data_IF_623610268251
#
_entry.id   IF_623610268251
#
_cell.length_a   1.000
_cell.length_b   1.000
_cell.length_c   1.000
_cell.angle_alpha   90.00
_cell.angle_beta   90.00
_cell.angle_gamma   90.00
#
_symmetry.space_group_name_H-M   'P 1'
#
loop_
_entity.id
_entity.type
_entity.pdbx_description
1 polymer ?
#
# COMPACT_ATOMS: atom_id res chain seq x y z
N UNK A 1 16.03 -11.48 -14.00
CA UNK A 1 15.81 -10.11 -13.78
C UNK A 1 15.41 -9.80 -12.36
N UNK A 2 15.78 -8.36 -12.00
CA UNK A 2 16.47 -8.14 -10.45
C UNK A 2 14.81 -8.10 -9.53
N UNK A 3 14.13 -7.74 -10.13
CA UNK A 3 12.31 -7.67 -9.47
C UNK A 3 11.67 -8.92 -9.57
N UNK A 4 12.48 -10.14 -10.06
CA UNK A 4 12.20 -11.12 -10.11
C UNK A 4 12.72 -11.84 -8.69
N UNK A 5 13.68 -11.80 -8.94
CA UNK A 5 14.40 -11.99 -7.19
C UNK A 5 14.37 -11.08 -6.13
N UNK A 6 13.62 -10.10 -6.10
CA UNK A 6 13.42 -9.19 -5.15
C UNK A 6 11.80 -9.78 -4.44
N UNK A 7 10.97 -9.89 -5.46
CA UNK A 7 9.59 -10.76 -5.38
C UNK A 7 9.52 -11.70 -4.60
N UNK A 8 10.70 -12.67 -5.37
CA UNK A 8 10.34 -14.09 -4.52
C UNK A 8 11.17 -14.31 -3.15
N UNK A 9 11.95 -13.15 -3.36
CA UNK A 9 12.61 -13.35 -2.07
C UNK A 9 11.50 -12.69 -0.93
N UNK A 10 10.95 -11.69 -1.15
CA UNK A 10 9.96 -11.29 -0.19
C UNK A 10 8.77 -12.22 -0.26
N UNK A 11 8.01 -12.74 -1.42
CA UNK A 11 7.32 -13.68 -0.99
C UNK A 11 7.92 -14.97 -0.16
N UNK A 12 9.33 -15.62 0.05
CA UNK A 12 9.48 -16.64 0.85
C UNK A 12 10.30 -16.03 1.70
N UNK A 13 10.07 -14.91 2.51
CA UNK A 13 10.02 -14.46 4.04
C UNK A 13 8.99 -14.04 4.64
N UNK A 14 7.98 -13.90 3.42
CA UNK A 14 6.50 -13.64 3.66
C UNK A 14 5.97 -13.74 5.17
N UNK A 15 5.15 -13.35 5.58
CA UNK A 15 3.99 -14.19 6.96
C UNK A 15 2.78 -14.49 6.02
N UNK A 16 2.82 -15.68 6.45
CA UNK A 16 1.38 -16.44 5.99
C UNK A 16 0.22 -16.31 6.73
N UNK A 17 -0.23 -15.71 6.24
CA UNK A 17 -1.45 -15.36 7.08
C UNK A 17 -2.81 -16.55 6.49
N UNK A 18 -3.65 -17.77 7.13
CA UNK A 18 -4.43 -18.42 6.49
C UNK A 18 -5.94 -17.29 6.51
N UNK A 19 -6.39 -17.78 5.42
CA UNK A 19 -7.78 -16.80 5.55
C UNK A 19 -9.12 -17.86 4.99
N UNK A 20 -10.27 -17.44 4.88
CA UNK A 20 -11.68 -18.08 4.14
C UNK A 20 -12.58 -17.27 3.75
N UNK A 21 -13.62 -17.58 3.36
CA UNK A 21 -14.66 -17.55 2.94
C UNK A 21 -15.60 -16.07 3.89
N UNK A 22 -15.13 -16.11 5.01
CA UNK A 22 -16.05 -15.26 6.20
C UNK A 22 -14.95 -13.97 6.94
N UNK A 23 -13.57 -14.53 6.11
CA UNK A 23 -12.28 -13.05 6.42
C UNK A 23 -12.42 -12.01 5.53
N UNK A 24 -12.57 -10.47 6.38
CA UNK A 24 -12.67 -9.61 5.70
C UNK A 24 -11.18 -8.48 6.21
N UNK A 25 -10.72 -8.49 4.92
CA UNK A 25 -9.62 -7.29 4.36
C UNK A 25 -9.37 -5.95 3.98
N UNK A 26 -8.88 -5.37 4.55
CA UNK A 26 -8.78 -4.24 3.66
C UNK A 26 -7.52 -3.48 3.79
N UNK A 27 -6.62 -3.67 2.10
CA UNK A 27 -5.66 -2.95 1.99
C UNK A 27 -5.13 -0.99 1.25
N UNK A 28 -4.91 -0.77 2.71
CA UNK A 28 -4.69 1.11 1.79
C UNK A 28 -3.18 0.80 1.75
N UNK A 29 -2.91 1.84 1.03
CA UNK A 29 -1.54 1.79 0.88
C UNK A 29 -1.16 3.41 0.67
N UNK A 30 0.49 3.50 0.60
CA UNK A 30 0.62 4.99 0.38
C UNK A 30 -0.30 6.43 0.65
N UNK A 31 -0.55 6.10 1.69
CA UNK A 31 -0.56 7.08 2.84
C UNK A 31 0.14 8.23 3.38
N UNK A 32 1.32 7.98 2.96
CA UNK A 32 2.24 9.36 3.26
C UNK A 32 1.97 10.13 4.19
N UNK A 33 1.55 10.23 5.86
CA UNK A 33 1.19 10.59 6.92
C UNK A 33 2.45 11.29 7.09
N UNK A 34 1.97 12.61 6.99
CA UNK A 34 3.16 13.77 7.36
C UNK A 34 3.62 14.54 8.55
N UNK A 35 3.68 15.70 8.87
CA UNK A 35 3.69 16.73 10.14
C UNK A 35 2.39 17.92 10.00
N UNK A 36 1.31 16.78 8.79
CA UNK A 36 -0.06 18.53 8.78
C UNK A 36 0.29 19.93 8.26
N UNK A 37 1.69 19.50 8.00
CA UNK A 37 1.94 20.84 7.22
C UNK A 37 1.47 20.84 5.69
N UNK A 38 1.68 22.43 4.89
CA UNK A 38 0.83 22.19 3.61
C UNK A 38 1.84 21.67 2.57
N UNK A 39 3.03 21.15 3.33
CA UNK A 39 3.70 20.18 2.37
C UNK A 39 3.30 18.59 2.67
N UNK A 40 2.22 18.38 3.63
CA UNK A 40 2.13 16.88 3.94
C UNK A 40 0.42 17.13 3.14
N UNK A 41 1.13 15.79 1.80
CA UNK A 41 -0.31 15.51 0.92
C UNK A 41 -1.33 14.77 1.83
N UNK A 42 -1.13 14.09 2.50
CA UNK A 42 -1.73 13.29 3.33
C UNK A 42 -3.17 14.25 4.48
N UNK A 43 -2.48 15.06 4.88
CA UNK A 43 -2.98 16.06 5.80
C UNK A 43 -4.55 16.33 5.00
N UNK A 44 -5.06 16.85 3.64
CA UNK A 44 -6.68 16.86 3.47
C UNK A 44 -6.91 15.66 3.33
N UNK A 45 -6.67 14.65 3.25
CA UNK A 45 -8.13 13.34 3.62
C UNK A 45 -7.54 12.39 4.76
N UNK A 46 -7.26 13.53 5.83
CA UNK A 46 -7.39 12.87 7.37
C UNK A 46 -8.64 12.40 7.67
N UNK A 47 -9.19 13.16 7.56
CA UNK A 47 -10.63 13.37 8.08
C UNK A 47 -11.39 12.11 7.54
N UNK A 48 -11.24 11.71 6.20
CA UNK A 48 -12.08 10.55 5.12
C UNK A 48 -11.42 9.61 5.64
N UNK A 49 -10.13 9.43 5.60
CA UNK A 49 -9.22 8.21 6.00
C UNK A 49 -9.80 7.76 7.35
N UNK A 50 -10.16 8.49 8.51
CA UNK A 50 -10.22 8.42 9.57
C UNK A 50 -11.37 7.72 9.77
N UNK A 51 -12.62 8.37 9.22
CA UNK A 51 -14.04 7.75 8.86
C UNK A 51 -13.60 6.49 7.88
N UNK A 52 -12.83 6.72 7.34
CA UNK A 52 -13.23 4.69 6.47
C UNK A 52 -12.09 3.23 6.92
N UNK A 53 -11.05 4.38 7.66
CA UNK A 53 -11.16 3.12 9.47
C UNK A 53 -11.85 2.73 10.35
N UNK A 54 -12.44 3.96 10.73
CA UNK A 54 -13.84 3.35 12.08
C UNK A 54 -14.79 2.47 11.33
N UNK A 55 -15.00 2.73 9.70
CA UNK A 55 -16.22 2.21 9.33
C UNK A 55 -15.74 0.75 8.82
N UNK A 56 -14.49 0.47 8.61
CA UNK A 56 -13.80 -0.69 8.62
C UNK A 56 -13.34 -1.67 9.74
N UNK A 57 -13.63 -0.76 10.84
CA UNK A 57 -12.96 -1.25 12.36
C UNK A 57 -14.44 -1.94 12.87
N UNK A 58 -15.59 -1.43 12.45
CA UNK A 58 -16.72 -1.52 13.18
C UNK A 58 -17.28 -2.45 12.54
N UNK A 59 -17.24 -2.90 11.31
CA UNK A 59 -17.48 -3.42 10.29
C UNK A 59 -16.38 -5.21 10.31
N UNK A 60 -15.63 -5.31 11.26
CA UNK A 60 -14.55 -6.24 11.36
C UNK A 60 -13.77 -7.00 10.51
N UNK A 61 -13.26 -5.96 10.01
CA UNK A 61 -12.15 -5.75 8.88
C UNK A 61 -10.75 -6.04 9.86
N UNK A 62 -9.65 -6.79 8.63
CA UNK A 62 -8.47 -6.97 9.07
C UNK A 62 -7.86 -5.72 8.22
N UNK A 63 -7.13 -4.16 9.06
CA UNK A 63 -6.77 -3.55 8.53
C UNK A 63 -5.42 -3.96 8.02
N UNK A 64 -4.52 -3.99 6.98
CA UNK A 64 -3.79 -3.59 6.18
C UNK A 64 -3.03 -2.90 5.37
N UNK A 65 -2.34 -2.60 6.07
CA UNK A 65 -1.35 -1.18 5.63
C UNK A 65 -0.35 -1.41 5.24
N UNK A 66 -0.39 -1.47 3.19
CA UNK A 66 0.62 -2.35 2.22
C UNK A 66 1.23 -0.94 2.27
N UNK A 67 2.45 -0.60 2.88
CA UNK A 67 3.84 0.15 2.67
C UNK A 67 3.21 1.70 2.43
N UNK A 68 4.37 3.02 2.70
CA UNK A 68 3.70 3.56 2.68
C UNK A 68 3.10 4.60 3.58
N UNK A 69 2.67 3.88 4.63
CA UNK A 69 1.97 4.72 5.39
C UNK A 69 2.40 6.27 6.57
N UNK A 70 4.01 5.84 6.33
CA UNK A 70 4.05 7.44 6.80
C UNK A 70 5.37 8.03 6.41
N UNK A 71 5.10 8.85 6.17
CA UNK A 71 5.96 9.62 5.20
C UNK A 71 7.61 10.25 6.04
N UNK A 72 8.46 9.05 5.74
CA UNK A 72 9.82 9.24 6.78
C UNK A 72 10.93 9.95 6.19
N UNK A 73 10.78 9.84 4.78
CA UNK A 73 11.73 10.29 3.85
C UNK A 73 11.69 12.19 4.18
N UNK A 74 10.51 12.38 3.99
CA UNK A 74 10.34 13.80 4.20
C UNK A 74 10.48 14.54 5.81
N UNK A 75 9.71 13.73 6.16
CA UNK A 75 9.65 13.95 7.80
C UNK A 75 10.26 12.87 8.60
N UNK A 76 11.66 12.77 8.77
CA UNK A 76 12.53 12.00 9.82
C UNK A 76 11.65 11.66 11.42
N UNK A 77 11.14 12.55 11.74
CA UNK A 77 10.96 12.63 13.28
C UNK A 77 9.83 11.84 13.36
N UNK A 78 9.24 10.98 13.62
CA UNK A 78 7.85 9.86 13.38
C UNK A 78 7.30 10.85 15.22
N UNK A 79 7.56 10.90 16.07
CA UNK A 79 7.14 11.79 16.64
C UNK A 79 6.05 13.78 16.43
N UNK A 80 6.94 13.79 15.05
CA UNK A 80 5.59 14.88 14.88
C UNK A 80 4.15 13.89 13.63
N UNK A 81 4.64 13.28 12.81
CA UNK A 81 3.88 12.25 12.07
C UNK A 81 2.37 11.77 13.38
N UNK A 82 3.11 11.45 14.45
CA UNK A 82 1.94 10.64 15.29
C UNK A 82 1.32 11.77 16.19
N UNK A 83 1.78 13.02 16.36
CA UNK A 83 0.89 14.23 16.89
C UNK A 83 0.16 14.44 15.95
N UNK A 84 0.46 15.08 14.53
CA UNK A 84 -0.29 15.50 13.56
C UNK A 84 -1.37 15.10 13.45
N UNK A 85 -1.20 13.15 13.26
CA UNK A 85 -2.05 12.51 12.80
C UNK A 85 -3.07 11.63 14.06
N UNK A 86 -2.27 12.39 15.70
CA UNK A 86 -2.83 11.45 16.64
C UNK A 86 -4.26 10.72 16.82
N UNK A 87 -5.50 11.08 15.93
CA UNK A 87 -6.48 9.94 15.84
C UNK A 87 -6.27 9.32 14.98
N UNK A 88 -5.55 9.24 14.09
CA UNK A 88 -5.50 8.01 13.03
C UNK A 88 -4.46 7.15 13.73
N UNK A 89 -3.98 7.18 14.68
CA UNK A 89 -3.03 6.22 15.03
C UNK A 89 -3.91 5.95 16.80
N UNK A 90 -4.46 6.74 17.02
CA UNK A 90 -5.78 6.20 18.00
C UNK A 90 -5.99 4.60 17.83
N UNK A 91 -6.75 5.00 15.95
CA UNK A 91 -7.50 4.14 15.45
C UNK A 91 -7.11 2.71 15.20
N UNK A 92 -5.41 3.05 14.59
CA UNK A 92 -4.59 2.03 14.45
C UNK A 92 -4.03 1.22 15.32
N UNK A 93 -4.58 2.03 16.68
CA UNK A 93 -4.31 1.16 17.99
C UNK A 93 -5.69 0.21 18.34
N UNK A 94 -6.40 0.79 18.04
CA UNK A 94 -8.01 -0.58 18.27
C UNK A 94 -7.81 -1.78 17.38
N UNK A 95 -7.23 -1.70 16.11
CA UNK A 95 -7.10 -2.73 15.01
C UNK A 95 -5.83 -3.84 15.43
N UNK A 96 -4.50 -2.80 16.25
CA UNK A 96 -3.48 -3.96 17.02
C UNK A 96 -3.94 -4.39 17.88
N UNK A 97 -4.66 -4.01 18.74
CA UNK A 97 -5.08 -4.21 19.98
C UNK A 97 -6.00 -5.72 20.16
N UNK A 98 -6.65 -5.54 18.96
CA UNK A 98 -7.28 -6.86 18.70
C UNK A 98 -6.77 -7.59 17.80
N UNK A 99 -5.40 -7.69 17.33
CA UNK A 99 -4.38 -8.28 16.44
C UNK A 99 -5.14 -8.72 14.82
N UNK A 100 -5.67 -7.06 14.98
CA UNK A 100 -6.67 -6.81 13.18
C UNK A 100 -5.62 -5.79 12.31
N UNK A 101 -4.57 -5.59 12.88
CA UNK A 101 -3.57 -4.49 12.42
C UNK A 101 -2.05 -5.51 11.83
N UNK A 102 -1.97 -4.75 10.60
CA UNK A 102 -0.88 -5.71 9.88
C UNK A 102 -0.35 -4.51 9.05
N UNK A 103 0.99 -4.18 9.58
CA UNK A 103 1.95 -2.97 8.40
C UNK A 103 3.05 -3.60 7.62
N UNK A 104 2.87 -3.49 6.33
CA UNK A 104 3.90 -3.82 5.09
C UNK A 104 4.67 -2.30 5.65
N UNK A 105 5.83 -2.16 5.29
CA UNK A 105 6.70 -1.26 5.24
C UNK A 105 6.95 -1.16 3.67
N UNK A 106 7.03 -0.02 3.46
CA UNK A 106 7.07 0.59 1.98
C UNK A 106 8.62 0.94 1.99
N UNK A 107 9.03 2.35 0.60
CA UNK A 107 10.14 2.71 0.89
C UNK A 107 10.49 3.82 1.43
N UNK A 108 9.08 4.53 1.58
CA UNK A 108 9.01 6.05 1.91
C UNK A 108 9.06 5.55 3.92
N UNK A 109 9.08 4.58 4.45
CA UNK A 109 8.88 4.04 5.53
C UNK A 109 10.06 2.72 5.90
N UNK A 110 10.55 2.80 5.13
CA UNK A 110 11.81 1.79 5.27
C UNK A 110 12.65 1.18 6.61
N UNK A 111 12.51 2.24 7.63
CA UNK A 111 13.62 2.11 8.81
C UNK A 111 12.26 1.48 9.71
N UNK A 112 11.17 1.34 9.22
CA UNK A 112 10.29 0.23 10.14
C UNK A 112 10.85 -1.18 9.51
N UNK A 113 11.79 -1.87 9.09
CA UNK A 113 12.60 -3.37 8.94
C UNK A 113 13.31 -3.28 9.81
N UNK A 114 13.64 -2.02 10.87
CA UNK A 114 14.68 -2.13 12.03
C UNK A 114 13.63 -2.28 13.64
N UNK A 115 13.92 -3.62 14.09
CA UNK A 115 13.23 -4.12 15.45
C UNK A 115 13.57 -2.66 16.34
N UNK A 116 14.57 -2.45 16.47
CA UNK A 116 15.43 -1.15 16.84
C UNK A 116 14.10 -0.08 16.86
N UNK A 117 14.08 0.42 15.48
CA UNK A 117 13.23 1.70 15.19
C UNK A 117 11.73 2.00 15.66
N UNK A 118 11.34 0.45 15.69
CA UNK A 118 9.86 0.45 15.76
C UNK A 118 9.57 0.37 17.19
N UNK A 119 10.90 -0.13 18.09
CA UNK A 119 10.29 -0.44 19.69
C UNK A 119 10.21 1.09 20.06
N UNK A 120 11.58 1.77 19.64
CA UNK A 120 11.56 3.35 20.15
C UNK A 120 10.65 4.42 19.81
N UNK A 121 10.07 4.32 18.31
CA UNK A 121 8.97 5.22 18.13
C UNK A 121 7.71 4.47 17.57
N UNK A 122 7.46 3.52 17.95
CA UNK A 122 5.78 3.16 17.58
C UNK A 122 5.26 2.46 18.65
N UNK A 123 6.04 1.48 19.96
CA UNK A 123 5.83 0.51 21.11
C UNK A 123 5.00 2.32 21.74
N UNK A 124 5.05 3.33 22.41
CA UNK A 124 5.25 4.09 23.07
C UNK A 124 5.05 5.47 22.62
N UNK A 125 4.51 6.19 23.78
CA UNK A 125 4.59 7.79 23.58
C UNK A 125 4.47 8.17 24.64
N UNK A 126 5.15 9.54 24.96
CA UNK A 126 4.93 10.33 25.84
C UNK A 126 3.07 10.93 26.05
N UNK A 127 2.53 10.93 26.83
CA UNK A 127 1.02 11.66 26.74
C UNK A 127 1.53 12.98 27.67
N UNK A 128 1.54 14.26 26.74
CA UNK A 128 1.71 15.18 27.87
C UNK A 128 0.34 15.63 28.85
N UNK A 129 -0.64 15.05 28.39
CA UNK A 129 -1.90 15.72 29.13
C UNK A 129 -1.67 14.68 30.60
N UNK A 130 -1.66 13.28 30.41
CA UNK A 130 -1.28 12.38 31.51
C UNK A 130 -0.12 12.39 32.35
N UNK A 131 1.12 13.06 31.39
CA UNK A 131 2.70 13.42 31.81
C UNK A 131 3.16 11.90 32.32
N UNK A 132 2.68 11.03 31.39
CA UNK A 132 3.44 9.58 31.18
C UNK A 132 3.35 8.74 30.07
N UNK A 133 4.33 8.23 30.00
CA UNK A 133 4.27 7.08 28.85
C UNK A 133 3.77 6.31 28.61
N UNK A 134 2.58 6.02 27.71
CA UNK A 134 1.83 5.52 27.43
C UNK A 134 2.13 4.27 26.11
N UNK A 135 1.00 3.14 25.67
CA UNK A 135 1.18 2.20 25.21
C UNK A 135 0.47 2.86 23.57
N UNK A 136 1.09 2.61 22.42
CA UNK A 136 0.77 2.82 20.91
C UNK A 136 0.57 1.62 20.48
N UNK A 137 1.62 0.43 19.76
CA UNK A 137 1.45 -0.16 18.93
C UNK A 137 2.49 -1.26 19.60
N UNK A 138 2.32 -1.52 20.88
CA UNK A 138 3.35 -2.02 21.61
C UNK A 138 3.33 -3.47 20.99
N UNK A 139 4.51 -4.41 20.54
CA UNK A 139 4.70 -5.10 20.26
C UNK A 139 4.49 -5.58 18.44
N UNK A 140 4.70 -4.66 18.01
CA UNK A 140 4.43 -4.33 16.74
C UNK A 140 5.26 -4.96 15.64
N UNK A 141 5.42 -5.50 14.96
CA UNK A 141 6.07 -6.29 13.64
C UNK A 141 6.12 -6.13 12.64
N UNK A 142 6.09 -5.04 11.99
CA UNK A 142 6.15 -4.59 10.59
C UNK A 142 6.79 -5.54 9.85
N UNK A 143 5.82 -6.06 8.39
CA UNK A 143 7.04 -7.20 7.53
C UNK A 143 6.52 -6.23 5.97
N UNK A 144 7.78 -7.21 5.35
CA UNK A 144 8.17 -6.74 4.13
C UNK A 144 6.87 -7.08 3.17
N UNK A 145 5.81 -8.37 3.49
CA UNK A 145 5.19 -8.92 2.51
C UNK A 145 4.53 -9.56 3.54
N UNK A 146 3.04 -9.95 2.70
CA UNK A 146 2.24 -10.68 3.71
C UNK A 146 1.75 -12.14 2.27
N UNK A 147 1.52 -13.72 2.93
CA UNK A 147 0.73 -13.82 1.91
C UNK A 147 -0.29 -14.57 2.70
N UNK A 148 -1.46 -14.29 1.97
CA UNK A 148 -2.49 -15.04 2.24
C UNK A 148 -2.85 -16.32 1.83
N UNK A 149 -3.44 -16.98 2.14
CA UNK A 149 -3.12 -18.64 2.01
C UNK A 149 -4.55 -19.18 1.96
N UNK A 150 -5.64 -19.40 1.47
CA UNK A 150 -7.06 -19.46 1.30
C UNK A 150 -7.35 -21.10 2.51
N UNK A 151 -7.86 -21.08 2.91
CA UNK A 151 -7.47 -22.52 3.41
C UNK A 151 -8.42 -24.08 3.06
N UNK A 152 -9.19 -23.52 2.58
CA UNK A 152 -9.81 -24.73 1.60
C UNK A 152 -9.31 -25.05 -0.33
N UNK A 153 -9.30 -23.85 -0.68
CA UNK A 153 -8.66 -24.11 -2.28
C UNK A 153 -6.77 -23.77 -2.44
N UNK A 154 -6.35 -23.54 -1.44
CA UNK A 154 -4.53 -23.59 -0.91
C UNK A 154 -4.31 -22.16 -1.73
N UNK A 155 -5.13 -21.42 -2.49
CA UNK A 155 -4.90 -20.20 -3.25
C UNK A 155 -4.00 -19.48 -2.40
N UNK A 156 -3.00 -18.86 -3.02
CA UNK A 156 -1.84 -17.95 -2.54
C UNK A 156 -2.36 -16.50 -3.14
N UNK A 157 -2.51 -15.60 -2.51
CA UNK A 157 -1.84 -14.22 -2.93
C UNK A 157 -0.60 -12.98 -1.74
N UNK A 158 -0.12 -12.88 -2.90
CA UNK A 158 1.35 -12.17 -2.00
C UNK A 158 0.74 -10.48 -2.20
N UNK A 159 1.00 -9.55 -0.98
CA UNK A 159 0.98 -8.87 -1.06
C UNK A 159 2.41 -8.02 -0.81
N UNK A 160 2.78 -7.12 -1.40
CA UNK A 160 3.77 -6.07 -1.02
C UNK A 160 3.53 -4.56 -1.07
N UNK A 161 4.56 -4.15 -1.07
CA UNK A 161 4.31 -2.55 -1.42
C UNK A 161 4.80 -2.28 -2.58
N UNK A 162 5.77 -2.79 -3.11
CA UNK A 162 6.08 -2.44 -4.38
C UNK A 162 6.93 -2.20 -5.12
N UNK A 163 7.91 -1.35 -3.79
CA UNK A 163 9.03 -0.96 -4.10
C UNK A 163 10.20 -2.07 -4.75
N UNK A 164 10.26 -3.37 -4.40
CA UNK A 164 10.31 -4.59 -4.92
C UNK A 164 10.67 -4.87 -6.81
N UNK A 165 9.72 -3.72 -7.26
CA UNK A 165 9.74 -3.44 -8.38
C UNK A 165 10.81 -2.77 -9.20
N UNK A 166 11.13 -1.73 -8.11
CA UNK A 166 11.92 -0.52 -8.67
C UNK A 166 12.95 -0.37 -8.04
N UNK A 167 14.56 -0.81 -8.67
CA UNK A 167 15.75 -0.45 -8.04
C UNK A 167 15.85 0.80 -7.64
N UNK A 168 15.74 1.71 -8.01
CA UNK A 168 16.42 2.92 -7.43
C UNK A 168 15.37 2.74 -5.88
N UNK A 169 14.12 2.96 -5.75
CA UNK A 169 13.76 2.87 -4.48
C UNK A 169 13.78 2.10 -3.81
N UNK A 170 14.11 0.54 -4.17
CA UNK A 170 14.55 -0.29 -3.24
C UNK A 170 15.91 -0.52 -2.56
N UNK A 171 16.85 -0.16 -3.58
CA UNK A 171 18.19 -0.67 -3.61
C UNK A 171 19.40 0.82 -3.37
N UNK A 172 18.65 1.56 -4.02
CA UNK A 172 18.97 3.51 -4.10
C UNK A 172 18.63 3.98 -3.26
N UNK A 173 17.87 3.46 -2.27
CA UNK A 173 16.80 4.30 -2.05
C UNK A 173 17.25 5.46 -0.93
N UNK A 174 18.22 5.48 -0.40
CA UNK A 174 19.23 6.67 0.65
C UNK A 174 19.45 7.86 -0.15
N UNK A 175 20.03 7.80 -1.36
CA UNK A 175 19.75 8.64 -2.38
C UNK A 175 18.67 9.53 -3.08
N UNK A 176 17.26 8.76 -3.00
CA UNK A 176 16.05 8.61 -3.62
C UNK A 176 15.54 9.41 -2.45
N UNK A 177 15.76 9.87 -1.24
CA UNK A 177 15.66 9.56 0.47
C UNK A 177 16.25 11.24 0.29
N UNK A 178 17.75 11.36 0.28
CA UNK A 178 18.32 12.57 0.48
C UNK A 178 17.77 13.59 -0.62
N UNK A 179 17.46 13.03 -1.82
CA UNK A 179 16.97 14.36 -2.84
C UNK A 179 15.39 14.62 -2.11
N UNK A 180 14.60 13.89 -1.89
CA UNK A 180 13.27 14.34 -1.07
C UNK A 180 13.37 14.90 -0.25
N UNK A 181 14.37 14.83 0.57
CA UNK A 181 14.15 15.37 1.70
C UNK A 181 14.64 16.87 1.94
N UNK A 182 15.82 16.69 1.41
CA UNK A 182 16.35 18.36 1.41
C UNK A 182 16.24 18.89 -0.08
N UNK A 183 15.96 18.46 -0.70
CA UNK A 183 15.41 19.73 -1.81
C UNK A 183 13.95 19.49 -2.37
N UNK A 184 13.50 17.94 -2.82
CA UNK A 184 11.68 17.99 -3.36
C UNK A 184 10.63 18.15 -2.18
N UNK A 185 10.66 18.02 -0.99
CA UNK A 185 10.25 18.83 0.03
C UNK A 185 10.03 19.97 0.20
N UNK A 186 11.20 21.16 0.03
CA UNK A 186 10.79 22.87 -0.34
C UNK A 186 10.19 22.52 -1.42
N UNK A 187 10.29 21.87 -2.89
CA UNK A 187 9.57 22.06 -3.92
C UNK A 187 8.38 22.19 -4.29
N UNK A 188 7.72 21.22 -2.97
CA UNK A 188 6.54 20.50 -2.79
C UNK A 188 5.59 22.00 -2.37
N UNK A 189 6.71 22.69 -1.58
CA UNK A 189 5.87 23.91 -1.24
C UNK A 189 5.83 25.29 -1.95
N UNK A 190 6.55 25.08 -3.28
CA UNK A 190 6.11 26.61 -4.29
C UNK A 190 4.92 25.11 -5.51
N UNK A 191 4.64 24.09 -5.15
CA UNK A 191 4.09 23.50 -6.25
C UNK A 191 4.13 22.40 -7.18
N UNK A 192 6.08 22.65 -7.37
CA UNK A 192 7.10 21.46 -7.72
C UNK A 192 6.43 19.83 -7.12
N UNK A 193 6.39 18.95 -7.94
CA UNK A 193 6.75 17.26 -7.70
C UNK A 193 7.95 16.79 -8.18
N UNK A 194 7.97 16.03 -7.47
CA UNK A 194 9.19 15.05 -7.93
C UNK A 194 9.15 14.17 -9.15
N UNK A 195 9.14 14.23 -10.36
CA UNK A 195 8.97 13.87 -11.50
C UNK A 195 9.38 12.28 -11.69
N UNK A 196 10.60 12.31 -10.74
CA UNK A 196 11.15 10.80 -10.82
C UNK A 196 10.11 9.66 -9.81
N UNK A 197 8.93 10.64 -9.06
CA UNK A 197 8.47 9.05 -8.68
C UNK A 197 7.56 7.86 -9.12
N UNK A 198 7.46 6.75 -9.31
CA UNK A 198 6.58 5.97 -9.97
C UNK A 198 4.85 6.75 -9.79
N UNK A 199 4.99 7.66 -9.01
CA UNK A 199 3.10 7.99 -9.29
C UNK A 199 2.98 8.98 -10.16
N UNK A 200 4.15 9.96 -10.78
CA UNK A 200 4.10 10.45 -11.46
C UNK A 200 4.70 10.02 -13.28
N UNK A 201 5.52 9.06 -13.20
CA UNK A 201 6.29 8.76 -14.59
C UNK A 201 5.98 7.20 -14.95
N UNK A 202 4.85 7.96 -16.01
CA UNK A 202 4.40 7.08 -16.87
C UNK A 202 5.17 5.84 -17.33
N UNK A 203 6.22 6.38 -17.81
CA UNK A 203 7.40 5.00 -18.25
C UNK A 203 8.10 4.32 -16.90
N UNK A 204 8.31 4.61 -15.97
CA UNK A 204 8.90 4.22 -14.40
C UNK A 204 7.31 3.19 -13.97
N UNK A 205 6.69 3.87 -13.90
CA UNK A 205 5.64 2.91 -13.67
C UNK A 205 4.69 1.98 -14.87
N UNK A 206 5.03 2.15 -15.64
CA UNK A 206 4.47 1.31 -16.75
C UNK A 206 5.83 0.03 -16.29
N UNK A 207 7.05 0.30 -16.76
CA UNK A 207 8.39 -0.90 -16.61
C UNK A 207 7.98 -1.58 -15.21
N UNK A 208 7.60 -1.13 -14.09
CA UNK A 208 7.37 -1.73 -12.76
C UNK A 208 6.30 -2.40 -13.23
N UNK A 209 4.95 -2.12 -13.34
CA UNK A 209 4.07 -3.01 -14.00
C UNK A 209 4.07 -3.70 -14.70
N UNK A 210 4.95 -4.25 -16.00
CA UNK A 210 5.23 -4.75 -16.73
C UNK A 210 6.23 -5.92 -16.29
N UNK A 211 7.23 -5.71 -15.18
CA UNK A 211 8.07 -6.55 -14.47
C UNK A 211 6.93 -7.49 -13.85
N UNK A 212 6.01 -6.72 -12.94
CA UNK A 212 4.95 -7.54 -11.96
C UNK A 212 3.98 -8.49 -12.78
N UNK A 213 3.50 -8.17 -13.72
CA UNK A 213 2.77 -9.47 -14.64
C UNK A 213 3.77 -10.21 -15.42
N UNK A 214 5.14 -10.01 -15.45
CA UNK A 214 6.28 -11.57 -15.87
C UNK A 214 6.40 -11.99 -14.56
N UNK A 215 6.49 -11.60 -13.44
CA UNK A 215 6.68 -12.16 -12.17
C UNK A 215 5.09 -13.33 -11.92
N UNK A 216 4.07 -12.37 -12.12
CA UNK A 216 2.76 -13.33 -11.74
C UNK A 216 2.43 -14.28 -13.26
N UNK A 217 3.03 -14.23 -14.50
CA UNK A 217 2.81 -15.23 -15.16
C UNK A 217 4.21 -16.34 -14.91
N UNK A 218 4.92 -15.89 -14.13
CA UNK A 218 5.75 -17.27 -13.76
C UNK A 218 5.68 -17.93 -12.89
N UNK A 219 5.53 -17.11 -11.93
CA UNK A 219 4.57 -17.65 -10.69
C UNK A 219 3.57 -18.45 -10.34
N UNK A 220 2.56 -17.64 -11.36
CA UNK A 220 1.20 -17.86 -11.03
C UNK A 220 0.48 -17.75 -10.03
N UNK A 221 1.01 -16.35 -9.71
CA UNK A 221 0.72 -16.33 -7.93
C UNK A 221 -0.19 -14.70 -8.36
N UNK A 222 -1.55 -14.43 -7.19
CA UNK A 222 -2.33 -13.47 -7.39
C UNK A 222 -1.17 -11.68 -6.21
N UNK A 223 -1.47 -11.09 -7.29
CA UNK A 223 -0.42 -9.65 -6.73
C UNK A 223 -1.11 -8.72 -6.41
N UNK A 224 -1.36 -8.29 -5.18
CA UNK A 224 -1.97 -6.89 -4.13
C UNK A 224 -0.47 -5.84 -3.93
N UNK A 225 -0.45 -4.61 -4.25
CA UNK A 225 0.73 -3.33 -4.25
C UNK A 225 0.12 -2.22 -4.24
N UNK A 226 0.73 -1.23 -3.71
CA UNK A 226 1.05 -0.24 -4.03
C UNK A 226 1.87 1.11 -5.07
N UNK A 227 2.50 1.68 -4.10
CA UNK A 227 3.69 2.31 -4.85
C UNK A 227 3.80 3.38 -6.00
N UNK A 228 2.97 2.63 -6.86
CA UNK A 228 2.81 3.17 -8.18
C UNK A 228 1.58 4.46 -7.81
N UNK A 229 0.90 4.31 -7.30
CA UNK A 229 -0.75 5.36 -6.70
C UNK A 229 -1.96 5.24 -8.25
N UNK A 230 -1.45 3.97 -8.70
CA UNK A 230 -2.53 4.18 -9.83
C UNK A 230 -3.41 2.74 -9.45
N UNK A 231 -4.40 2.81 -8.92
CA UNK A 231 -5.62 2.11 -8.58
C UNK A 231 -5.79 1.23 -10.19
N UNK A 232 -5.80 0.28 -9.83
CA UNK A 232 -5.74 -1.18 -10.87
C UNK A 232 -6.42 -2.82 -10.31
N UNK A 233 -7.26 -2.96 -11.06
CA UNK A 233 -8.03 -4.07 -10.79
C UNK A 233 -8.11 -4.99 -12.36
N UNK A 234 -7.60 -5.87 -12.36
CA UNK A 234 -7.37 -7.04 -13.41
C UNK A 234 -8.64 -6.91 -14.25
N UNK A 235 -8.50 -6.69 -15.77
CA UNK A 235 -10.26 -6.66 -16.69
C UNK A 235 -10.07 -8.42 -17.09
N UNK A 236 -10.56 -9.21 -17.77
CA UNK A 236 -11.08 -10.26 -17.80
C UNK A 236 -10.25 -10.76 -18.97
N UNK A 237 -9.69 -11.56 -18.82
CA UNK A 237 -8.19 -12.06 -19.77
C UNK A 237 -6.85 -11.53 -19.18
N UNK A 238 -6.98 -10.54 -18.24
CA UNK A 238 -5.76 -10.13 -17.75
C UNK A 238 -4.66 -10.91 -16.77
N UNK A 239 -3.54 -10.63 -16.14
CA UNK A 239 -3.00 -11.49 -15.37
C UNK A 239 -3.44 -10.83 -14.02
N UNK A 240 -3.70 -11.38 -13.05
CA UNK A 240 -4.50 -11.07 -11.49
C UNK A 240 -3.30 -10.43 -10.90
N UNK A 241 -3.15 -9.15 -11.32
CA UNK A 241 -2.55 -7.31 -10.98
C UNK A 241 -3.12 -6.86 -10.55
N UNK A 242 -3.08 -6.38 -9.13
CA UNK A 242 -3.98 -5.49 -8.29
C UNK A 242 -3.08 -4.82 -7.86
N UNK A 243 -3.71 -2.88 -7.68
CA UNK A 243 -3.05 -2.14 -7.16
C UNK A 243 -4.20 -0.88 -6.18
N UNK A 244 -3.41 -1.11 -4.75
CA UNK A 244 -4.88 -0.36 -4.07
C UNK A 244 -4.44 1.15 -4.52
N UNK A 245 -3.94 1.85 -5.34
CA UNK A 245 -3.81 3.30 -5.42
C UNK A 245 -3.46 3.65 -4.15
N UNK A 246 -3.65 5.20 -3.70
CA UNK A 246 -2.99 5.79 -2.74
C UNK A 246 -3.90 6.53 -2.13
N UNK A 247 -3.48 7.33 -0.87
CA UNK A 247 -4.48 7.60 0.47
C UNK A 247 -4.47 9.21 -0.11
N UNK A 248 -3.75 9.54 -0.92
CA UNK A 248 -3.34 11.44 -1.04
C UNK A 248 -3.49 11.93 -2.10
N UNK A 249 -4.71 11.29 -2.80
CA UNK A 249 -5.48 11.33 -3.97
C UNK A 249 -6.59 12.87 -3.61
N UNK A 250 -6.45 13.70 -4.16
CA UNK A 250 -7.34 15.10 -4.02
C UNK A 250 -8.76 14.39 -4.03
N UNK A 251 -9.20 14.03 -4.88
CA UNK A 251 -10.31 13.01 -5.27
C UNK A 251 -10.74 12.22 -4.14
N UNK A 252 -10.58 11.53 -2.93
CA UNK A 252 -10.49 10.67 -2.36
C UNK A 252 -9.40 9.50 -1.88
N UNK A 253 -9.70 8.74 -1.59
CA UNK A 253 -8.34 7.70 -1.08
C UNK A 253 -9.20 6.41 -2.05
N UNK A 254 -8.42 5.24 -2.18
CA UNK A 254 -8.79 3.72 -2.68
C UNK A 254 -8.09 2.87 -1.85
N UNK A 255 -8.68 1.84 -2.38
CA UNK A 255 -8.13 0.57 -1.91
C UNK A 255 -9.18 -0.60 -2.32
N UNK A 256 -8.35 -1.78 -1.76
CA UNK A 256 -8.65 -3.16 -1.98
C UNK A 256 -9.32 -4.02 -1.09
N UNK A 257 -10.58 -4.62 -0.93
CA UNK A 257 -10.81 -5.13 0.18
C UNK A 257 -11.00 -6.36 -0.55
N UNK A 258 -10.78 -7.51 0.62
CA UNK A 258 -11.22 -9.16 0.40
C UNK A 258 -12.67 -9.24 1.65
N UNK A 259 -13.22 -9.64 0.97
CA UNK A 259 -14.76 -9.67 1.99
C UNK A 259 -15.57 -10.75 0.99
N UNK A 260 -16.39 -11.92 2.33
CA UNK A 260 -17.19 -13.00 1.21
C UNK A 260 -16.45 -14.26 0.35
N UNK A 261 -15.46 -14.41 0.56
CA UNK A 261 -14.78 -14.54 -0.90
C UNK A 261 -14.07 -14.27 -1.96
N UNK A 262 -14.82 -12.61 -2.16
CA UNK A 262 -14.95 -12.02 -3.14
C UNK A 262 -13.52 -10.65 -2.85
N UNK A 263 -12.80 -9.94 -4.18
CA UNK A 263 -11.99 -8.96 -3.92
C UNK A 263 -13.09 -7.83 -4.81
N UNK A 264 -12.54 -6.55 -4.19
CA UNK A 264 -13.47 -5.43 -5.09
C UNK A 264 -12.44 -4.27 -4.87
N UNK A 265 -12.20 -3.51 -5.59
CA UNK A 265 -11.99 -2.31 -5.58
C UNK A 265 -12.92 -1.38 -4.82
N UNK A 266 -12.04 -0.30 -4.01
CA UNK A 266 -13.30 0.68 -3.38
C UNK A 266 -12.59 2.20 -3.71
N UNK A 267 -13.60 2.99 -3.28
CA UNK A 267 -13.16 4.39 -3.48
C UNK A 267 -13.88 5.20 -2.72
N UNK A 268 -13.28 5.96 -0.93
CA UNK A 268 -13.98 6.89 -0.79
C UNK A 268 -13.74 8.13 -0.87
N UNK A 269 -14.65 8.85 -0.84
CA UNK A 269 -14.80 10.56 -1.54
C UNK A 269 -15.68 11.29 -0.34
N UNK A 270 -15.91 12.72 -0.83
CA UNK A 270 -16.70 13.47 -0.22
C UNK A 270 -17.64 13.83 -1.29
N UNK A 271 -19.12 13.99 -0.89
CA UNK A 271 -19.86 13.85 -1.81
C UNK A 271 -20.86 15.06 -1.06
N UNK A 272 -21.48 16.05 -2.32
CA UNK A 272 -22.93 16.55 -1.54
C UNK A 272 -24.34 15.97 -1.72
N UNK A 273 -24.73 15.65 -0.70
CA UNK A 273 -25.96 15.11 -0.70
C UNK A 273 -27.00 15.91 -1.36
N UNK A 274 -28.17 15.90 -1.72
CA UNK A 274 -29.53 17.01 -2.62
C UNK A 274 -29.60 18.25 -1.91
N UNK A 275 -28.79 18.00 -0.30
CA UNK A 275 -28.84 19.82 0.42
C UNK A 275 -27.95 20.13 -0.04
N UNK A 276 -26.96 19.76 -0.18
CA UNK A 276 -25.69 20.37 -0.25
C UNK A 276 -24.59 19.91 1.40
N UNK A 277 -25.00 18.76 1.57
CA UNK A 277 -24.17 18.44 2.94
C UNK A 277 -23.37 18.02 2.41
N UNK A 278 -21.77 17.90 2.75
CA UNK A 278 -20.95 16.88 2.10
C UNK A 278 -20.59 15.51 3.23
N UNK A 279 -20.47 14.52 2.73
CA UNK A 279 -20.46 13.10 3.40
C UNK A 279 -19.46 12.54 2.99
N UNK A 280 -19.31 11.48 3.53
CA UNK A 280 -17.92 10.90 3.53
C UNK A 280 -18.76 9.35 2.67
N UNK A 281 -18.55 9.23 1.57
CA UNK A 281 -19.43 7.99 0.90
C UNK A 281 -18.75 6.98 0.46
N UNK A 282 -18.41 5.44 0.95
CA UNK A 282 -17.99 4.72 0.49
C UNK A 282 -18.51 3.98 -1.13
N UNK A 283 -17.53 4.07 -2.22
CA UNK A 283 -18.25 3.30 -3.29
C UNK A 283 -17.11 2.12 -4.24
N UNK A 284 -18.31 1.29 -4.45
CA UNK A 284 -17.45 -0.44 -5.17
C UNK A 284 -17.44 0.42 -6.73
N UNK A 285 -15.86 0.57 -7.06
CA UNK A 285 -15.26 1.28 -8.29
C UNK A 285 -15.06 -0.10 -9.19
N UNK A 286 -14.68 -1.73 -9.06
CA UNK A 286 -14.58 -2.80 -9.60
C UNK A 286 -15.16 -3.90 -8.94
N UNK A 287 -15.30 -4.90 -9.20
CA UNK A 287 -15.69 -5.91 -8.34
C UNK A 287 -17.43 -5.90 -8.08
N UNK A 288 -18.08 -6.45 -6.93
CA UNK A 288 -17.09 -7.65 -6.65
C UNK A 288 -16.84 -9.06 -7.39
N UNK A 289 -15.73 -9.33 -7.19
CA UNK A 289 -15.47 -10.89 -7.97
C UNK A 289 -15.34 -11.93 -7.08
N UNK A 290 -15.33 -13.31 -7.41
CA UNK A 290 -14.59 -14.59 -6.58
C UNK A 290 -13.52 -14.71 -6.77
N UNK A 291 -12.42 -14.65 -5.73
CA UNK A 291 -11.18 -14.84 -5.88
C UNK A 291 -10.76 -16.05 -6.18
N UNK A 292 -11.09 -16.73 -6.53
CA UNK A 292 -11.21 -18.10 -7.20
C UNK A 292 -11.21 -18.10 -8.98
N UNK A 293 -11.77 -16.95 -9.07
CA UNK A 293 -11.79 -16.49 -10.74
C UNK A 293 -10.03 -16.36 -11.03
N UNK A 294 -9.58 -15.67 -9.97
CA UNK A 294 -7.90 -15.45 -10.02
C UNK A 294 -7.33 -16.40 -9.97
N UNK A 295 -7.97 -17.57 -9.71
CA UNK A 295 -6.79 -18.93 -9.54
C UNK A 295 -5.41 -19.44 -10.84
N UNK A 296 -4.68 -19.92 -10.29
CA UNK A 296 -3.85 -20.27 -11.51
C UNK A 296 -4.02 -21.24 -12.05
N UNK A 297 -5.29 -22.21 -12.26
CA UNK A 297 -5.87 -23.00 -13.25
C UNK A 297 -7.08 -22.39 -14.15
N UNK A 298 -6.88 -20.89 -13.95
CA UNK A 298 -8.17 -20.35 -15.04
C UNK A 298 -7.30 -19.52 -15.74
N UNK A 299 -6.17 -19.13 -15.56
CA UNK A 299 -5.11 -18.53 -16.70
C UNK A 299 -5.22 -19.88 -17.56
N UNK A 300 -5.07 -19.47 -18.83
CA UNK A 300 -4.17 -20.22 -19.76
C UNK A 300 -2.47 -19.76 -19.80
N UNK A 301 -1.73 -19.91 -18.61
CA UNK A 301 -0.23 -20.39 -18.96
C UNK A 301 0.01 -20.85 -20.05
N UNK A 302 -0.31 -21.41 -21.21
CA UNK A 302 -0.24 -22.12 -22.04
C UNK A 302 -0.13 -21.19 -23.31
N UNK A 303 0.86 -20.97 -24.43
CA UNK A 303 1.28 -20.12 -24.93
C UNK A 303 1.19 -18.73 -25.34
N UNK A 304 2.85 -18.29 -24.61
CA UNK A 304 2.79 -16.81 -24.93
C UNK A 304 4.40 -16.92 -25.80
N UNK A 305 3.95 -17.34 -27.13
CA UNK A 305 5.17 -16.89 -28.01
C UNK A 305 5.16 -15.33 -28.14
N UNK A 306 6.50 -14.96 -26.72
CA UNK A 306 6.55 -13.72 -27.11
C UNK A 306 6.75 -13.90 -28.46
N UNK A 307 6.38 -12.77 -29.72
CA UNK A 307 6.38 -12.87 -31.12
C UNK A 307 7.61 -12.07 -30.57
N UNK A 308 8.91 -12.47 -31.26
CA UNK A 308 10.32 -11.88 -31.51
C UNK A 308 10.14 -10.61 -32.41
N UNK A 309 9.58 -9.34 -32.13
CA UNK A 309 9.82 -8.18 -32.99
C UNK A 309 11.05 -7.69 -32.74
N UNK A 310 12.51 -8.27 -32.58
CA UNK A 310 13.58 -7.76 -32.76
C UNK A 310 13.21 -5.94 -33.34
N UNK A 311 13.44 -5.13 -32.67
CA UNK A 311 14.05 -3.89 -33.70
C UNK A 311 15.40 -4.15 -34.46
N UNK A 312 15.60 -3.77 -35.31
CA UNK A 312 17.24 -3.97 -35.95
C UNK A 312 17.71 -2.69 -35.14
N UNK A 313 18.65 -3.44 -34.64
CA UNK A 313 19.99 -2.26 -34.45
C UNK A 313 20.33 -1.46 -36.03
N UNK A 314 20.08 -0.65 -35.19
CA UNK A 314 20.29 1.10 -36.94
C UNK A 314 22.08 1.33 -35.86
N UNK A 315 22.51 0.92 -37.62
CA UNK A 315 23.90 0.88 -37.50
C UNK A 315 23.94 2.77 -37.61
N UNK A 316 24.50 3.12 -36.37
CA UNK A 316 25.61 4.39 -35.55
C UNK A 316 25.68 4.66 -34.94
#
# INVERSE_FOLDING_TARGET
>A
MFTDQRLTQAYNNAKVLLFDDHSKFIFFSDSHRGDDSVSDEFARNQNLFLHALDWYYNNGYTFVEAGDGDELWEYPKFKHIRIAHSDIFTNLKKFHDEKRLIILYGNHNIYLKRKQYVCKNYYHYYDEYKQEVVDLLAGLCPREALVLKHKKTGQEILVVHGHQGDAINDQFWFLSELLLRYFWKYMHVVGFHNPSSPARNLYKRHKIEKNFNKWIKKHKMMLICGHTHRPKFPKPGELPYFNSGCCINTRGITGIEIVDGKILMVDWRIRADKNGVLLAERNIMRGPEPITKFHKKNFPYAESEYVKKRVPEDNC
#
